data_IF_584536444351
#
_entry.id   IF_584536444351
#
_cell.length_a   1.000
_cell.length_b   1.000
_cell.length_c   1.000
_cell.angle_alpha   90.00
_cell.angle_beta   90.00
_cell.angle_gamma   90.00
#
_symmetry.space_group_name_H-M   'P 1'
#
loop_
_entity.id
_entity.type
_entity.pdbx_description
1 polymer ?
#
# COMPACT_ATOMS: atom_id res chain seq x y z
N UNK A 1 -8.10 0.38 -11.28
CA UNK A 1 -6.76 1.19 -11.29
C UNK A 1 -6.68 2.74 -11.15
N UNK A 2 -6.29 3.97 -11.66
CA UNK A 2 -6.42 5.36 -11.75
C UNK A 2 -6.54 5.17 -12.79
N UNK A 3 -7.37 6.30 -13.53
CA UNK A 3 -7.18 6.97 -14.59
C UNK A 3 -6.92 8.88 -14.54
N UNK A 4 -6.47 9.68 -15.35
CA UNK A 4 -6.37 11.09 -15.32
C UNK A 4 -7.48 11.80 -16.25
N UNK A 5 -7.87 12.65 -15.49
CA UNK A 5 -8.61 13.79 -15.71
C UNK A 5 -8.69 15.12 -15.69
N UNK A 6 -9.62 15.57 -16.53
CA UNK A 6 -9.08 17.45 -15.54
C UNK A 6 -9.71 17.71 -14.71
N UNK A 7 -10.69 16.79 -13.83
CA UNK A 7 -10.63 17.21 -12.32
C UNK A 7 -9.35 16.52 -11.49
N UNK A 8 -8.34 15.68 -12.03
CA UNK A 8 -7.29 15.39 -11.18
C UNK A 8 -7.12 13.54 -11.57
N UNK A 9 -6.46 12.88 -10.79
CA UNK A 9 -6.56 11.42 -10.95
C UNK A 9 -8.06 10.79 -10.09
N UNK A 10 -8.41 9.78 -10.70
CA UNK A 10 -9.73 9.28 -9.76
C UNK A 10 -9.46 7.77 -10.20
N UNK A 11 -9.97 7.29 -9.39
CA UNK A 11 -10.51 5.73 -9.23
C UNK A 11 -11.03 5.16 -10.63
N UNK A 12 -10.36 3.86 -11.16
CA UNK A 12 -10.94 3.18 -12.84
C UNK A 12 -10.52 1.94 -12.23
N UNK A 13 -11.67 0.85 -11.66
CA UNK A 13 -11.37 -0.38 -11.64
C UNK A 13 -10.98 -0.91 -10.12
N UNK A 14 -11.20 -2.06 -9.87
CA UNK A 14 -11.18 -2.65 -8.57
C UNK A 14 -9.76 -2.63 -7.71
N UNK A 15 -8.89 -2.99 -8.20
CA UNK A 15 -7.79 -2.96 -7.58
C UNK A 15 -7.07 -1.77 -8.01
N UNK A 16 -6.80 -0.21 -7.36
CA UNK A 16 -6.67 1.00 -7.54
C UNK A 16 -5.41 1.35 -7.45
N UNK A 17 -4.44 0.98 -6.45
CA UNK A 17 -3.21 1.07 -6.76
C UNK A 17 -2.29 0.35 -5.63
N UNK A 18 -0.72 0.39 -5.69
CA UNK A 18 0.34 -0.76 -5.02
C UNK A 18 1.35 0.13 -4.58
N UNK A 19 0.82 0.03 -3.21
CA UNK A 19 2.41 0.65 -2.37
C UNK A 19 3.36 -0.30 -1.98
N UNK A 20 4.78 0.34 -2.06
CA UNK A 20 5.77 -0.72 -1.86
C UNK A 20 6.70 0.00 -1.05
N UNK A 21 7.23 -0.60 -0.17
CA UNK A 21 8.01 -0.34 0.93
C UNK A 21 9.29 -0.76 0.96
N UNK A 22 10.28 0.39 0.23
CA UNK A 22 11.99 -0.73 0.20
C UNK A 22 12.67 -0.34 1.81
N UNK A 23 13.05 -1.15 2.30
CA UNK A 23 14.04 -1.20 2.98
C UNK A 23 15.29 -2.68 3.07
N UNK A 24 16.32 -2.70 4.52
CA UNK A 24 16.79 -3.16 4.19
C UNK A 24 16.84 -4.37 4.83
N UNK A 25 15.46 -4.60 5.27
CA UNK A 25 14.71 -5.85 6.49
C UNK A 25 13.48 -5.66 6.57
N UNK A 26 13.01 -7.23 6.21
CA UNK A 26 11.41 -6.85 6.36
C UNK A 26 10.30 -5.87 6.56
N UNK A 27 11.04 -5.72 7.90
CA UNK A 27 10.49 -4.83 9.17
C UNK A 27 10.05 -3.33 8.53
N UNK A 28 11.41 -2.69 8.17
CA UNK A 28 11.45 -1.88 7.44
C UNK A 28 10.87 -1.26 6.38
N UNK A 29 10.75 -2.44 5.21
CA UNK A 29 9.77 -2.34 4.29
C UNK A 29 8.42 -1.98 4.52
N UNK A 30 8.05 -3.32 5.77
CA UNK A 30 6.68 -3.42 5.56
C UNK A 30 6.31 -2.48 6.72
N UNK A 31 6.48 -1.46 7.42
CA UNK A 31 6.42 -0.25 8.43
C UNK A 31 6.50 0.80 7.44
N UNK A 32 6.92 1.05 6.22
CA UNK A 32 7.61 2.40 5.20
C UNK A 32 6.39 1.47 4.33
N UNK A 33 5.97 0.57 4.24
CA UNK A 33 4.63 0.23 3.01
C UNK A 33 3.07 0.49 3.72
N UNK A 34 3.01 0.33 5.04
CA UNK A 34 1.66 0.64 5.59
C UNK A 34 2.09 2.23 6.47
N UNK A 35 3.17 2.66 6.53
CA UNK A 35 3.31 4.34 6.65
C UNK A 35 3.18 5.21 5.46
N UNK A 36 3.30 4.66 4.20
CA UNK A 36 3.24 4.78 3.03
C UNK A 36 1.42 5.13 2.80
N UNK A 37 0.51 4.38 3.05
CA UNK A 37 -0.31 4.17 3.16
C UNK A 37 -1.72 5.26 3.63
N UNK A 38 -0.91 5.20 5.05
CA UNK A 38 -2.09 6.45 6.09
C UNK A 38 -1.89 7.86 5.07
N UNK A 39 -1.10 8.28 4.19
CA UNK A 39 -1.35 9.56 3.26
C UNK A 39 -1.89 9.49 2.17
N UNK A 40 -2.88 8.03 1.96
CA UNK A 40 -3.58 7.88 0.50
C UNK A 40 -4.66 7.53 1.30
N UNK A 41 -6.58 8.36 0.67
CA UNK A 41 -7.48 8.47 1.36
C UNK A 41 -8.57 8.60 -0.47
N UNK A 42 -9.31 7.40 -0.16
CA UNK A 42 -10.61 7.66 -1.08
C UNK A 42 -11.63 6.93 -0.45
N UNK A 43 -12.83 7.58 -1.59
CA UNK A 43 -13.60 6.69 -0.76
C UNK A 43 -14.32 5.37 -1.44
N UNK A 44 -14.45 4.27 -0.41
CA UNK A 44 -14.52 3.08 -0.65
C UNK A 44 -13.27 1.82 -0.30
N UNK A 45 -12.12 3.02 0.04
CA UNK A 45 -10.78 2.36 0.00
C UNK A 45 -10.66 1.18 0.88
N UNK A 46 -10.08 0.17 0.35
CA UNK A 46 -9.85 -1.34 1.50
C UNK A 46 -8.56 -1.29 1.10
N UNK A 47 -7.53 -1.58 2.29
CA UNK A 47 -6.39 -2.47 2.08
C UNK A 47 -6.52 -3.47 3.36
N UNK A 48 -5.29 -4.77 2.88
CA UNK A 48 -5.01 -5.67 3.80
C UNK A 48 -4.45 -5.18 5.04
N UNK A 49 -3.92 -5.36 6.25
CA UNK A 49 -2.94 -5.19 6.83
C UNK A 49 -1.86 -6.20 7.27
N UNK A 50 -1.74 -7.02 7.26
CA UNK A 50 -1.56 -8.41 7.46
C UNK A 50 -0.65 -8.74 6.17
N UNK A 51 -0.18 -8.38 5.12
CA UNK A 51 1.16 -8.53 4.14
C UNK A 51 2.04 -8.66 4.75
N UNK A 52 3.17 -9.46 4.72
CA UNK A 52 4.43 -9.53 5.03
C UNK A 52 4.48 -10.00 6.71
N UNK A 53 3.44 -10.23 7.55
CA UNK A 53 3.66 -11.02 8.87
C UNK A 53 4.45 -12.34 9.14
N UNK A 54 4.25 -13.11 7.84
CA UNK A 54 5.16 -14.22 7.87
C UNK A 54 6.30 -14.36 7.65
N UNK A 55 6.78 -13.15 7.12
CA UNK A 55 8.58 -12.82 6.56
C UNK A 55 9.19 -12.64 8.46
N UNK A 56 8.63 -11.69 9.09
CA UNK A 56 8.90 -11.42 10.05
C UNK A 56 9.01 -12.67 11.12
N UNK A 57 8.58 -13.40 10.71
CA UNK A 57 8.67 -14.85 12.14
C UNK A 57 9.91 -15.46 11.47
N UNK A 58 10.47 -15.51 9.68
CA UNK A 58 11.30 -16.15 9.42
C UNK A 58 12.73 -15.47 9.57
N UNK A 59 12.84 -14.10 10.09
CA UNK A 59 14.04 -13.11 10.22
C UNK A 59 14.54 -13.37 11.79
N UNK A 60 14.28 -14.53 12.46
CA UNK A 60 14.31 -14.96 13.69
C UNK A 60 16.08 -15.41 13.28
#
# INVERSE_FOLDING_TARGET
GTKRTEAGIVTSGGRVLTVVGRGSTFSEAINRAYGAIKLIGFNGMYTRTDIGRKALALAS
#
